data_IF_307615833770
#
_entry.id   IF_307615833770
#
_cell.length_a   1.000
_cell.length_b   1.000
_cell.length_c   1.000
_cell.angle_alpha   90.00
_cell.angle_beta   90.00
_cell.angle_gamma   90.00
#
_symmetry.space_group_name_H-M   'P 1'
#
loop_
_entity.id
_entity.type
_entity.pdbx_description
1 polymer ?
#
# COMPACT_ATOMS: atom_id res chain seq x y z
N UNK A 1 -22.58 16.52 -17.50
CA UNK A 1 -21.64 16.37 -17.65
C UNK A 1 -21.30 14.85 -17.06
N UNK A 2 -20.89 13.59 -16.89
CA UNK A 2 -20.66 12.37 -17.31
C UNK A 2 -19.26 12.54 -16.43
N UNK A 3 -19.37 12.35 -14.06
CA UNK A 3 -18.08 12.50 -13.70
C UNK A 3 -17.40 11.47 -14.00
N UNK A 4 -15.62 12.18 -14.01
CA UNK A 4 -14.43 10.95 -15.01
C UNK A 4 -14.50 10.52 -14.08
N UNK A 5 -14.42 10.84 -12.48
CA UNK A 5 -13.89 9.69 -11.19
C UNK A 5 -14.86 10.23 -9.75
N UNK A 6 -15.11 9.50 -9.08
CA UNK A 6 -15.49 9.45 -7.95
C UNK A 6 -14.87 9.48 -6.98
N UNK A 7 -14.71 9.62 -5.23
CA UNK A 7 -13.82 8.56 -4.20
C UNK A 7 -15.03 8.61 -3.18
N UNK A 8 -15.36 7.63 -3.00
CA UNK A 8 -16.54 6.96 -1.76
C UNK A 8 -15.98 6.38 -0.72
N UNK A 9 -16.54 6.46 0.08
CA UNK A 9 -16.24 5.37 1.46
C UNK A 9 -16.82 3.94 1.09
N UNK A 10 -15.84 2.98 1.68
CA UNK A 10 -15.83 1.45 1.30
C UNK A 10 -17.36 1.30 1.97
N UNK A 11 -18.29 0.53 0.96
CA UNK A 11 -19.23 -0.72 1.44
C UNK A 11 -18.80 -1.71 1.15
N UNK A 12 -20.00 -2.40 2.13
CA UNK A 12 -19.55 -4.39 1.83
C UNK A 12 -20.07 -4.60 0.25
N UNK A 13 -21.10 -3.90 -0.32
CA UNK A 13 -21.58 -3.82 -1.79
C UNK A 13 -20.49 -3.58 -2.65
N UNK A 14 -19.70 -2.05 -2.62
CA UNK A 14 -18.61 -1.60 -3.05
C UNK A 14 -17.84 -2.56 -3.20
N UNK A 15 -16.99 -3.52 -2.13
CA UNK A 15 -16.57 -4.20 -1.62
C UNK A 15 -16.24 -5.16 -2.80
N UNK A 16 -17.08 -5.90 -2.56
CA UNK A 16 -17.79 -7.17 -3.54
C UNK A 16 -17.44 -6.82 -5.07
N UNK A 17 -18.35 -5.41 -5.08
CA UNK A 17 -18.37 -5.15 -6.59
C UNK A 17 -17.00 -5.33 -7.40
N UNK A 18 -15.84 -4.51 -6.22
CA UNK A 18 -14.47 -3.96 -6.93
C UNK A 18 -13.52 -5.59 -6.30
N UNK A 19 -13.75 -6.07 -5.38
CA UNK A 19 -12.99 -8.00 -5.31
C UNK A 19 -13.56 -8.42 -6.84
N UNK A 20 -14.64 -8.52 -7.59
CA UNK A 20 -15.30 -9.45 -8.81
C UNK A 20 -13.95 -8.78 -9.25
N UNK A 21 -13.70 -7.73 -9.94
CA UNK A 21 -13.04 -6.99 -10.88
C UNK A 21 -10.90 -7.59 -10.65
N UNK A 22 -10.97 -7.88 -9.87
CA UNK A 22 -9.53 -8.98 -9.57
C UNK A 22 -9.15 -10.25 -10.49
N UNK A 23 -7.75 -10.79 -10.71
CA UNK A 23 -7.69 -11.60 -11.70
C UNK A 23 -7.48 -13.03 -11.31
N UNK A 24 -7.32 -12.98 -9.91
CA UNK A 24 -6.90 -14.39 -9.19
C UNK A 24 -7.15 -14.18 -7.87
N UNK A 25 -7.36 -15.31 -7.28
CA UNK A 25 -7.94 -16.07 -5.65
C UNK A 25 -7.14 -15.11 -4.68
N UNK A 26 -5.92 -14.77 -5.03
CA UNK A 26 -5.03 -14.87 -4.06
C UNK A 26 -4.75 -12.86 -4.06
N UNK A 27 -4.86 -12.20 -5.17
CA UNK A 27 -5.10 -10.44 -5.33
C UNK A 27 -6.74 -10.62 -4.45
N UNK A 28 -7.85 -11.11 -4.77
CA UNK A 28 -8.96 -11.06 -3.93
C UNK A 28 -8.64 -11.03 -2.75
N UNK A 29 -8.03 -12.24 -1.96
CA UNK A 29 -8.03 -12.55 -0.44
C UNK A 29 -7.49 -11.29 0.32
N UNK A 30 -6.10 -10.97 -0.50
CA UNK A 30 -5.26 -10.04 0.17
C UNK A 30 -6.10 -8.56 -0.33
N UNK A 31 -6.94 -8.55 -0.70
CA UNK A 31 -7.38 -7.06 -1.02
C UNK A 31 -8.88 -7.23 0.29
N UNK A 32 -9.50 -8.35 0.55
CA UNK A 32 -10.02 -8.55 1.41
C UNK A 32 -9.73 -8.19 3.03
N UNK A 33 -8.38 -8.88 3.01
CA UNK A 33 -7.80 -9.12 4.43
C UNK A 33 -7.32 -7.65 4.80
N UNK A 34 -6.73 -6.74 3.65
CA UNK A 34 -6.16 -5.64 3.79
C UNK A 34 -7.38 -4.24 4.33
N UNK A 35 -8.35 -4.87 3.60
CA UNK A 35 -9.71 -3.98 4.01
C UNK A 35 -10.46 -4.43 5.24
N UNK A 36 -10.46 -6.19 5.45
CA UNK A 36 -11.26 -6.26 7.03
C UNK A 36 -10.30 -5.29 8.22
N UNK A 37 -8.70 -5.34 7.83
CA UNK A 37 -7.48 -4.97 9.26
C UNK A 37 -7.73 -3.31 9.17
N UNK A 38 -8.17 -2.74 8.14
CA UNK A 38 -8.40 -1.00 8.26
C UNK A 38 -9.96 -1.35 9.23
N UNK A 39 -10.68 -1.42 8.59
CA UNK A 39 -12.09 -1.21 9.39
C UNK A 39 -11.94 -1.64 10.52
N UNK A 40 -11.44 -2.98 11.12
CA UNK A 40 -11.36 -3.40 12.50
C UNK A 40 -10.30 -2.37 13.43
N UNK A 41 -9.21 -1.96 12.68
CA UNK A 41 -8.90 -0.75 13.32
C UNK A 41 -9.27 0.91 13.38
N UNK A 42 -10.87 0.68 12.95
CA UNK A 42 -11.23 1.99 13.12
C UNK A 42 -10.82 2.80 11.86
N UNK A 43 -10.36 2.84 11.11
CA UNK A 43 -9.49 3.75 9.69
C UNK A 43 -10.27 3.79 8.80
N UNK A 44 -10.40 4.97 8.22
CA UNK A 44 -10.82 5.22 6.64
C UNK A 44 -10.74 4.17 5.44
N UNK A 45 -11.15 3.93 4.91
CA UNK A 45 -10.65 3.27 3.43
C UNK A 45 -12.04 3.60 2.38
N UNK A 46 -11.08 4.22 1.32
CA UNK A 46 -12.01 4.61 0.11
C UNK A 46 -11.83 3.96 -0.86
N UNK A 47 -12.95 4.11 -1.71
CA UNK A 47 -12.50 3.47 -3.27
C UNK A 47 -12.69 4.90 -4.39
N UNK A 48 -11.55 4.85 -4.92
CA UNK A 48 -11.55 5.44 -6.23
C UNK A 48 -12.11 5.14 -7.34
N UNK A 49 -12.82 5.37 -8.07
CA UNK A 49 -13.88 4.74 -9.46
C UNK A 49 -13.48 5.78 -10.57
N UNK A 50 -13.04 4.88 -11.82
CA UNK A 50 -12.92 5.52 -12.38
C UNK A 50 -14.51 5.68 -13.57
N UNK A 51 -14.82 6.98 -14.18
CA UNK A 51 -15.80 6.27 -15.30
C UNK A 51 -15.26 6.43 -16.57
N UNK A 52 -13.74 7.06 -17.17
CA UNK A 52 -13.57 7.48 -18.62
C UNK A 52 -13.53 6.34 -19.20
N UNK A 53 -13.96 6.03 -20.45
CA UNK A 53 -13.94 5.17 -21.38
C UNK A 53 -13.24 3.98 -21.31
N UNK A 54 -11.62 4.59 -21.49
CA UNK A 54 -10.36 3.86 -21.17
C UNK A 54 -9.32 3.25 -19.65
N UNK A 55 -10.65 3.62 -18.86
CA UNK A 55 -10.25 3.31 -17.32
C UNK A 55 -11.34 2.62 -16.91
N UNK A 56 -12.37 2.33 -17.77
CA UNK A 56 -13.92 1.57 -17.44
C UNK A 56 -13.34 0.16 -16.21
N UNK A 57 -13.89 0.37 -15.16
CA UNK A 57 -13.66 -1.08 -14.28
C UNK A 57 -12.21 -0.87 -13.68
N UNK A 58 -11.55 0.31 -13.84
CA UNK A 58 -10.41 0.65 -12.80
C UNK A 58 -11.06 1.09 -11.49
N UNK A 59 -10.44 0.53 -10.87
CA UNK A 59 -10.55 0.81 -9.17
C UNK A 59 -9.51 1.09 -8.43
N UNK A 60 -9.06 2.01 -7.54
CA UNK A 60 -8.47 2.18 -6.41
C UNK A 60 -8.63 2.22 -4.99
N UNK A 61 -8.24 1.16 -4.17
CA UNK A 61 -8.28 1.44 -2.91
C UNK A 61 -7.70 2.14 -1.71
N UNK A 62 -7.97 3.20 -1.11
CA UNK A 62 -7.22 4.32 -0.68
C UNK A 62 -7.32 3.97 0.81
N UNK A 63 -6.47 3.59 1.19
CA UNK A 63 -6.22 3.43 3.12
C UNK A 63 -5.40 4.41 4.20
N UNK A 64 -6.38 4.90 4.90
CA UNK A 64 -6.05 6.13 5.85
C UNK A 64 -5.34 5.72 7.10
N UNK A 65 -4.03 5.78 7.24
CA UNK A 65 -3.89 5.90 8.96
C UNK A 65 -3.54 6.76 9.10
N UNK A 66 -3.37 8.12 8.59
CA UNK A 66 -3.56 9.78 8.94
C UNK A 66 -4.20 10.30 7.69
N UNK A 67 -5.39 10.91 8.61
CA UNK A 67 -6.28 11.64 7.99
C UNK A 67 -6.40 12.24 6.20
N UNK A 68 -5.04 12.83 6.02
CA UNK A 68 -4.31 13.43 4.78
C UNK A 68 -3.47 12.80 4.14
N UNK A 69 -3.06 11.15 4.43
CA UNK A 69 -2.01 11.02 3.56
C UNK A 69 -2.78 9.26 3.62
N UNK A 70 -1.93 8.81 2.72
CA UNK A 70 -2.58 7.26 1.62
C UNK A 70 -1.46 6.62 2.61
N UNK A 71 -1.61 5.42 3.38
CA UNK A 71 -0.48 4.36 3.88
C UNK A 71 -0.83 2.86 2.91
N UNK A 72 -1.49 2.92 1.98
CA UNK A 72 -1.65 1.89 1.61
C UNK A 72 -2.69 1.97 0.57
N UNK A 73 -2.32 1.21 -0.67
CA UNK A 73 -2.87 1.73 -1.96
C UNK A 73 -3.10 0.17 -2.72
N UNK A 74 -4.13 -0.02 -3.24
CA UNK A 74 -4.51 -1.42 -3.61
C UNK A 74 -4.95 -0.92 -5.13
N UNK A 75 -4.21 -1.46 -6.74
CA UNK A 75 -4.95 -1.05 -7.92
C UNK A 75 -5.53 -1.97 -8.18
N UNK A 76 -6.93 -2.26 -8.91
CA UNK A 76 -7.03 -3.49 -9.01
C UNK A 76 -6.31 -4.26 -10.65
N UNK A 77 -6.22 -2.93 -11.38
CA UNK A 77 -5.39 -3.03 -12.80
C UNK A 77 -4.47 -2.05 -13.05
N UNK A 78 -3.72 -2.56 -13.84
CA UNK A 78 -2.82 -2.12 -14.34
C UNK A 78 -2.37 0.05 -14.46
N UNK A 79 -2.23 0.87 -13.39
CA UNK A 79 -1.95 2.30 -13.86
C UNK A 79 -0.38 2.17 -14.03
N UNK A 80 -0.11 1.63 -14.93
CA UNK A 80 1.92 1.56 -15.02
C UNK A 80 2.57 0.24 -14.85
N UNK A 81 1.37 -1.26 -14.55
CA UNK A 81 1.59 -2.41 -14.14
C UNK A 81 1.12 -3.50 -14.67
N UNK A 82 1.46 -4.79 -14.50
CA UNK A 82 0.69 -5.86 -15.06
C UNK A 82 0.00 -6.00 -13.91
N UNK A 83 -1.48 -6.26 -13.98
CA UNK A 83 -2.12 -7.30 -12.97
C UNK A 83 -2.11 -5.84 -11.63
N UNK A 84 -2.64 -6.53 -10.71
CA UNK A 84 -3.09 -5.74 -9.43
C UNK A 84 -1.91 -5.39 -8.95
N UNK A 85 -2.11 -4.40 -8.12
CA UNK A 85 -0.29 -3.82 -7.41
C UNK A 85 -1.24 -3.05 -6.25
N UNK A 86 -0.02 -3.91 -4.82
CA UNK A 86 -0.29 -2.99 -3.55
C UNK A 86 0.77 -2.26 -3.43
N UNK A 87 0.66 -0.95 -3.20
CA UNK A 87 1.81 0.25 -3.02
C UNK A 87 1.07 0.39 -1.73
N UNK A 88 2.27 -0.05 -0.65
CA UNK A 88 2.68 0.13 0.73
C UNK A 88 3.48 1.20 1.42
N UNK A 89 3.26 2.26 2.32
CA UNK A 89 4.12 3.06 2.32
C UNK A 89 4.42 2.69 4.27
N UNK A 90 6.45 1.96 4.33
CA UNK A 90 6.39 1.40 5.29
C UNK A 90 7.00 2.32 5.56
N UNK A 91 7.11 2.86 7.24
CA UNK A 91 7.27 4.77 7.87
C UNK A 91 8.24 3.91 9.24
N UNK A 92 7.81 1.93 9.79
CA UNK A 92 8.45 1.62 10.77
C UNK A 92 9.83 0.69 10.36
N UNK A 93 10.81 1.28 11.16
CA UNK A 93 12.03 0.67 10.59
C UNK A 93 12.54 -0.55 10.88
N UNK A 94 11.63 -1.12 12.19
CA UNK A 94 11.83 -2.45 12.18
C UNK A 94 11.65 -3.62 11.08
N UNK A 95 10.75 -3.42 9.83
CA UNK A 95 10.33 -3.52 9.14
C UNK A 95 11.37 -4.14 8.22
N UNK A 96 12.26 -3.09 7.72
CA UNK A 96 13.49 -3.19 6.89
C UNK A 96 14.36 -3.75 7.21
N UNK A 97 14.67 -3.61 8.81
CA UNK A 97 15.78 -4.61 9.76
C UNK A 97 15.47 -5.75 9.21
N UNK A 98 14.13 -6.45 9.06
CA UNK A 98 13.96 -7.88 9.61
C UNK A 98 13.71 -9.01 8.39
N UNK A 99 14.01 -8.70 7.15
CA UNK A 99 14.11 -8.80 5.38
C UNK A 99 13.74 -9.88 5.82
N UNK A 100 14.81 -10.13 6.46
CA UNK A 100 14.56 -12.27 6.48
C UNK A 100 13.91 -13.61 6.85
N UNK A 101 13.06 -12.09 7.55
CA UNK A 101 12.04 -13.10 8.05
C UNK A 101 10.43 -13.12 7.22
N UNK A 102 10.27 -12.20 5.83
CA UNK A 102 9.80 -12.19 4.81
C UNK A 102 9.98 -13.07 3.85
N UNK A 103 8.95 -13.50 3.09
CA UNK A 103 8.86 -14.68 1.79
C UNK A 103 10.05 -13.67 0.98
N UNK A 104 10.92 -14.67 0.20
CA UNK A 104 11.54 -14.44 -1.11
C UNK A 104 10.92 -13.18 -1.97
N UNK A 105 9.87 -13.29 -2.57
CA UNK A 105 8.60 -12.38 -3.28
C UNK A 105 8.57 -10.88 -2.20
N UNK A 106 8.17 -10.84 -1.32
CA UNK A 106 7.87 -9.76 -0.35
C UNK A 106 9.64 -9.03 -0.48
N UNK A 107 10.48 -9.82 0.23
CA UNK A 107 12.08 -9.39 0.39
C UNK A 107 12.73 -8.80 -1.15
N UNK A 108 12.08 -9.51 -1.98
CA UNK A 108 12.96 -9.03 -3.24
C UNK A 108 12.19 -7.91 -3.81
N UNK A 109 10.92 -7.58 -3.59
CA UNK A 109 10.06 -6.48 -3.75
C UNK A 109 10.62 -5.19 -3.18
N UNK A 110 10.75 -5.41 -2.17
CA UNK A 110 11.02 -4.27 -1.20
C UNK A 110 12.54 -3.83 -1.67
N UNK A 111 13.56 -4.43 -2.05
CA UNK A 111 14.96 -4.21 -2.51
C UNK A 111 15.17 -4.01 -3.46
N UNK A 112 13.75 -4.60 -4.51
CA UNK A 112 14.15 -4.04 -6.00
C UNK A 112 13.51 -2.46 -5.99
N UNK A 113 12.40 -1.99 -5.41
CA UNK A 113 10.96 -1.06 -5.30
C UNK A 113 12.09 0.58 -5.73
N UNK A 114 11.74 0.96 -6.61
CA UNK A 114 12.54 2.53 -6.76
C UNK A 114 13.53 3.30 -6.18
N UNK A 115 14.94 3.62 -6.24
CA UNK A 115 15.46 4.20 -5.70
C UNK A 115 14.89 5.60 -5.62
N UNK A 116 15.18 6.26 -4.56
CA UNK A 116 14.61 7.91 -4.53
C UNK A 116 15.67 8.77 -5.40
N UNK A 117 15.64 8.35 -6.54
CA UNK A 117 16.56 8.75 -7.52
C UNK A 117 15.84 10.17 -8.67
N UNK A 118 16.19 11.32 -8.92
CA UNK A 118 16.03 12.71 -9.78
C UNK A 118 14.46 13.18 -9.64
N UNK A 119 13.79 12.69 -8.88
CA UNK A 119 12.42 13.85 -8.83
C UNK A 119 12.11 14.81 -8.13
N UNK A 120 13.46 15.94 -8.28
CA UNK A 120 13.30 17.69 -7.80
C UNK A 120 13.53 17.87 -6.02
N UNK A 121 13.88 19.25 -6.35
CA UNK A 121 13.82 19.37 -4.61
C UNK A 121 13.08 19.28 -3.78
N UNK A 122 11.61 18.83 -4.19
CA UNK A 122 10.92 17.80 -3.00
C UNK A 122 11.07 16.49 -2.22
N UNK A 123 11.91 15.95 -2.69
CA UNK A 123 12.45 14.61 -1.89
C UNK A 123 13.14 14.64 -1.15
N UNK A 124 13.83 16.28 -0.42
CA UNK A 124 14.85 16.20 0.53
C UNK A 124 13.96 15.91 1.99
N UNK A 125 14.11 14.99 2.67
CA UNK A 125 13.69 14.15 3.91
C UNK A 125 12.56 13.62 3.69
N UNK A 126 12.71 12.55 2.58
CA UNK A 126 12.09 11.56 2.32
C UNK A 126 12.34 10.56 1.45
N UNK A 127 13.69 10.24 1.77
CA UNK A 127 14.51 9.03 1.37
C UNK A 127 14.17 7.91 3.04
N UNK A 128 13.92 6.86 2.79
CA UNK A 128 14.69 5.49 3.60
C UNK A 128 16.01 5.03 3.13
N UNK A 129 16.89 5.01 4.36
CA UNK A 129 18.00 4.05 4.17
C UNK A 129 18.18 3.54 4.68
N UNK A 130 18.21 2.19 4.50
CA UNK A 130 18.68 0.90 5.27
C UNK A 130 19.89 -0.04 4.35
N UNK A 131 20.24 -0.47 5.84
CA UNK A 131 21.58 -2.01 5.03
C UNK A 131 20.40 -3.31 5.54
N UNK A 132 21.25 -4.67 4.16
CA UNK A 132 20.58 -5.43 4.43
C UNK A 132 21.75 -6.09 3.30
N UNK A 133 22.74 -7.11 4.55
CA UNK A 133 23.48 -7.68 4.18
C UNK A 133 24.50 -7.30 3.77
N UNK A 134 24.92 -6.05 4.30
CA UNK A 134 26.07 -5.19 4.04
C UNK A 134 25.72 -4.62 2.89
N UNK A 135 24.56 -4.36 2.19
CA UNK A 135 24.35 -2.97 1.12
C UNK A 135 23.40 -2.09 1.55
N UNK A 136 23.70 -1.33 1.26
CA UNK A 136 22.87 0.16 1.38
C UNK A 136 22.08 0.43 0.40
N UNK A 137 20.26 0.54 0.72
CA UNK A 137 19.47 0.77 0.14
C UNK A 137 18.92 2.01 0.21
N UNK A 138 18.68 2.87 -0.97
CA UNK A 138 18.10 3.98 -0.69
C UNK A 138 16.42 4.26 -1.75
N UNK A 139 15.74 3.95 -0.85
CA UNK A 139 14.39 4.00 -1.11
C UNK A 139 13.56 5.36 -1.15
N UNK A 140 12.30 5.27 -2.01
CA UNK A 140 11.76 6.73 -1.84
C UNK A 140 10.50 6.65 -0.84
N UNK A 141 9.89 7.46 -0.11
CA UNK A 141 8.59 7.55 0.93
C UNK A 141 7.73 8.08 0.53
N UNK A 142 7.66 8.64 -0.77
CA UNK A 142 6.43 9.11 -1.81
C UNK A 142 5.80 7.50 -2.34
N UNK A 143 4.60 7.74 -1.98
CA UNK A 143 3.62 6.36 -1.90
C UNK A 143 3.97 5.92 -3.51
N UNK A 144 3.72 6.98 -4.15
CA UNK A 144 3.79 7.31 -5.78
C UNK A 144 4.93 5.96 -6.29
N UNK A 145 5.92 6.25 -5.78
CA UNK A 145 7.40 5.64 -6.11
C UNK A 145 7.68 4.74 -4.82
N UNK A 146 6.67 4.32 -3.62
CA UNK A 146 7.28 3.93 -2.61
C UNK A 146 7.32 1.64 -2.82
N UNK A 147 7.40 1.34 -2.25
CA UNK A 147 7.03 -0.41 -2.00
C UNK A 147 5.97 -0.54 -2.57
N UNK A 148 5.65 -1.55 -4.16
CA UNK A 148 4.86 -2.13 -4.54
C UNK A 148 5.06 -3.29 -4.95
N UNK A 149 3.91 -3.75 -4.77
CA UNK A 149 3.91 -5.34 -4.62
C UNK A 149 2.94 -5.80 -5.44
N UNK A 150 3.49 -6.76 -6.66
CA UNK A 150 2.67 -7.59 -7.16
C UNK A 150 2.48 -9.07 -7.15
N UNK A 151 2.17 -9.54 -8.20
CA UNK A 151 2.13 -11.19 -8.24
C UNK A 151 1.91 -12.33 -6.59
N UNK A 152 1.10 -11.68 -6.15
CA UNK A 152 1.24 -12.12 -4.68
C UNK A 152 0.72 -13.60 -4.79
N UNK A 153 1.48 -14.46 -3.70
CA UNK A 153 1.54 -16.25 -3.54
C UNK A 153 0.52 -16.46 -1.82
N UNK A 154 0.14 -17.08 -1.40
CA UNK A 154 -0.44 -17.54 -0.53
C UNK A 154 0.46 -16.89 1.12
N UNK A 155 1.43 -17.30 0.78
CA UNK A 155 2.44 -16.95 1.96
C UNK A 155 3.03 -15.60 1.88
N UNK A 156 2.99 -14.62 0.95
CA UNK A 156 3.05 -13.34 0.89
C UNK A 156 2.06 -12.38 1.57
N UNK A 157 0.43 -12.81 1.89
CA UNK A 157 -0.27 -12.08 2.27
C UNK A 157 0.01 -11.99 3.69
N UNK A 158 0.32 -13.02 4.45
CA UNK A 158 0.61 -12.78 5.67
C UNK A 158 1.64 -11.82 6.01
N UNK A 159 2.57 -12.27 5.13
CA UNK A 159 3.80 -11.14 5.15
C UNK A 159 3.58 -9.65 4.87
N UNK A 160 2.46 -8.95 3.97
CA UNK A 160 2.01 -8.14 3.60
C UNK A 160 1.28 -7.54 4.75
N UNK A 161 0.02 -8.13 5.34
CA UNK A 161 -0.88 -8.40 6.73
C UNK A 161 0.27 -7.84 7.32
N UNK A 162 1.49 -8.42 7.84
CA UNK A 162 2.44 -7.77 8.79
C UNK A 162 3.09 -6.43 9.19
N UNK A 163 3.34 -6.40 8.00
CA UNK A 163 4.05 -5.18 7.46
C UNK A 163 2.73 -4.15 8.00
N UNK A 164 1.65 -4.07 7.15
CA UNK A 164 0.42 -3.36 7.53
C UNK A 164 0.17 -2.90 8.91
N UNK A 165 -0.15 -4.21 9.36
CA UNK A 165 -0.87 -3.95 11.01
C UNK A 165 0.80 -3.00 11.53
N UNK A 166 2.22 -3.65 11.48
CA UNK A 166 3.48 -2.55 12.20
C UNK A 166 3.17 -1.24 11.87
N UNK A 167 2.74 -0.85 10.84
CA UNK A 167 2.74 0.29 10.61
C UNK A 167 1.35 1.42 11.17
N UNK A 168 0.37 0.37 11.06
CA UNK A 168 -1.07 0.81 11.85
C UNK A 168 -0.73 1.28 13.51
N UNK A 169 0.23 0.33 13.92
CA UNK A 169 0.29 0.10 15.78
C UNK A 169 1.33 1.06 15.39
N UNK A 170 2.57 1.42 14.54
CA UNK A 170 3.56 2.93 14.61
C UNK A 170 3.11 3.89 14.54
N UNK A 171 2.45 4.15 13.67
CA UNK A 171 1.42 5.40 13.63
C UNK A 171 0.83 5.51 14.46
N UNK A 172 -0.34 4.69 15.79
CA UNK A 172 -0.86 4.89 17.14
C UNK A 172 0.02 5.34 18.20
N UNK A 173 1.13 4.35 18.51
CA UNK A 173 2.22 4.92 19.49
C UNK A 173 2.73 6.07 19.14
N UNK A 174 3.23 7.07 17.61
CA UNK A 174 3.68 8.30 17.65
C UNK A 174 2.88 9.31 17.73
N UNK A 175 1.51 8.55 17.56
CA UNK A 175 0.17 10.09 17.38
C UNK A 175 -0.04 10.09 18.71
N UNK A 176 0.08 9.36 19.49
CA UNK A 176 -0.40 9.18 21.22
C UNK A 176 0.82 10.10 22.06
N UNK A 177 2.13 9.99 20.97
CA UNK A 177 3.18 10.89 22.02
C UNK A 177 3.13 12.39 21.29
N UNK A 178 2.39 12.65 20.85
CA UNK A 178 2.59 14.32 20.79
C UNK A 178 0.63 15.06 20.95
N UNK A 179 0.14 14.06 22.02
CA UNK A 179 -0.73 14.87 22.53
C UNK A 179 -0.42 14.61 24.14
N UNK A 180 0.62 14.48 24.14
CA UNK A 180 1.31 14.75 26.14
C UNK A 180 2.78 15.48 26.47
N UNK A 181 2.37 16.75 25.55
CA UNK A 181 3.57 18.08 25.65
C UNK A 181 2.39 18.85 25.57
#
# INVERSE_FOLDING_TARGET
MSKAMEVIDITPELLDTVINTFNTEEEKEVTRKIVKCFIEHGLPVKVKQYYQPCMKGTYRILFYIKKNAETVIINNKGMGHDGASIQVRIDERSTLERLDNFSENIRKQILEAANCGNCSSKCEGKKYTFTYQSKEYTKCRFICNNFCFQNMESNDINDLLTIIKNEILYSQTNTNNHNLN
#
